data_IF_396173305638
#
_entry.id   IF_396173305638
#
_cell.length_a   1.000
_cell.length_b   1.000
_cell.length_c   1.000
_cell.angle_alpha   90.00
_cell.angle_beta   90.00
_cell.angle_gamma   90.00
#
_symmetry.space_group_name_H-M   'P 1'
#
loop_
_entity.id
_entity.type
_entity.pdbx_description
1 polymer ?
#
# COMPACT_ATOMS: atom_id res chain seq x y z
N UNK A 1 29.99 11.01 31.73
CA UNK A 1 28.61 10.92 31.73
C UNK A 1 28.25 12.20 31.39
N UNK A 2 28.13 12.73 30.37
CA UNK A 2 27.43 14.20 30.51
C UNK A 2 26.03 14.08 31.01
N UNK A 3 25.99 15.15 32.19
CA UNK A 3 24.96 15.60 32.97
C UNK A 3 23.75 16.21 31.92
N UNK A 4 22.80 15.11 31.77
CA UNK A 4 21.39 15.85 31.20
C UNK A 4 20.62 16.87 32.23
N UNK A 5 20.34 17.91 31.65
CA UNK A 5 19.46 18.80 32.71
C UNK A 5 18.76 18.75 32.86
N UNK A 6 17.55 18.48 33.83
CA UNK A 6 16.37 18.38 34.35
C UNK A 6 15.61 19.24 33.27
N UNK A 7 15.88 20.19 32.51
CA UNK A 7 15.17 20.82 31.17
C UNK A 7 14.98 19.94 30.45
N UNK A 8 15.89 19.44 30.18
CA UNK A 8 15.98 18.77 28.71
C UNK A 8 15.20 16.76 28.91
N UNK A 9 15.04 16.84 29.97
CA UNK A 9 14.48 15.20 30.18
C UNK A 9 12.89 16.13 30.58
N UNK A 10 12.77 17.23 30.91
CA UNK A 10 11.21 17.24 30.75
C UNK A 10 10.53 17.68 29.82
N UNK A 11 11.45 18.06 28.76
CA UNK A 11 10.93 18.09 26.99
C UNK A 11 10.99 17.29 26.40
N UNK A 12 11.56 16.04 27.24
CA UNK A 12 11.69 14.82 26.42
C UNK A 12 9.94 14.30 26.81
N UNK A 13 10.08 13.76 28.19
CA UNK A 13 8.69 13.58 28.54
C UNK A 13 7.35 14.30 28.19
N UNK A 14 7.44 15.87 27.54
CA UNK A 14 5.98 16.70 26.92
C UNK A 14 6.34 16.24 25.37
N UNK A 15 7.78 15.52 24.85
CA UNK A 15 7.65 15.15 23.50
C UNK A 15 6.43 13.37 23.34
N UNK A 16 7.36 12.55 24.34
CA UNK A 16 6.72 11.55 24.40
C UNK A 16 5.27 11.41 24.53
N UNK A 17 4.31 12.47 25.74
CA UNK A 17 3.13 12.78 25.22
C UNK A 17 2.41 12.96 24.52
N UNK A 18 3.06 13.96 23.69
CA UNK A 18 2.43 14.38 22.36
C UNK A 18 2.39 13.11 21.31
N UNK A 19 3.75 12.72 21.20
CA UNK A 19 3.02 11.29 20.68
C UNK A 19 1.79 10.04 20.71
N UNK A 20 1.92 10.05 21.76
CA UNK A 20 0.70 8.96 22.48
C UNK A 20 -0.64 9.75 22.40
N UNK A 21 -0.30 10.79 22.49
CA UNK A 21 -1.54 11.89 22.02
C UNK A 21 -2.01 11.24 20.61
N UNK A 22 -0.84 11.74 19.57
CA UNK A 22 -1.42 11.79 18.10
C UNK A 22 -1.50 9.97 17.79
N UNK A 23 -0.87 9.06 18.60
CA UNK A 23 -1.05 7.85 18.40
C UNK A 23 -2.53 6.86 18.60
N UNK A 24 -2.87 7.36 19.68
CA UNK A 24 -4.87 7.49 20.31
C UNK A 24 -5.60 8.05 19.40
N UNK A 25 -5.17 9.44 18.66
CA UNK A 25 -6.32 10.27 17.77
C UNK A 25 -6.18 9.48 16.52
N UNK A 26 -4.95 8.95 15.50
CA UNK A 26 -4.64 8.15 14.46
C UNK A 26 -5.42 6.86 14.55
N UNK A 27 -5.60 6.21 15.79
CA UNK A 27 -6.29 4.81 16.15
C UNK A 27 -7.88 5.05 15.77
N UNK A 28 -8.12 6.01 16.64
CA UNK A 28 -9.64 6.54 16.47
C UNK A 28 -10.34 6.63 15.21
N UNK A 29 -8.69 7.32 14.41
CA UNK A 29 -9.25 7.87 12.88
C UNK A 29 -9.17 6.88 12.34
N UNK A 30 -8.19 5.34 12.22
CA UNK A 30 -8.42 4.32 11.71
C UNK A 30 -10.00 3.48 11.80
N UNK A 31 -9.88 3.13 13.03
CA UNK A 31 -11.24 2.55 13.68
C UNK A 31 -12.47 3.45 12.61
N UNK A 32 -12.42 4.39 12.71
CA UNK A 32 -13.40 4.81 12.08
C UNK A 32 -13.31 5.12 10.50
N UNK A 33 -12.19 4.86 10.06
CA UNK A 33 -12.21 4.19 8.39
C UNK A 33 -12.04 3.14 8.24
N UNK A 34 -12.07 2.22 9.07
CA UNK A 34 -12.62 0.40 8.93
C UNK A 34 -14.22 0.54 8.22
N UNK A 35 -14.90 1.39 9.71
CA UNK A 35 -16.07 1.36 9.56
C UNK A 35 -16.72 1.87 8.32
N UNK A 36 -15.98 2.87 7.69
CA UNK A 36 -16.69 3.74 6.44
C UNK A 36 -16.43 2.63 5.18
N UNK A 37 -15.30 1.57 5.32
CA UNK A 37 -15.01 0.83 4.63
C UNK A 37 -15.89 -0.21 4.37
N UNK A 38 -16.70 -0.47 5.37
CA UNK A 38 -17.13 -1.57 6.11
C UNK A 38 -17.09 -2.97 6.60
N UNK A 39 -15.23 -2.93 7.46
CA UNK A 39 -14.71 -3.57 7.77
C UNK A 39 -15.17 -2.90 9.51
N UNK A 40 -14.63 -4.37 10.91
CA UNK A 40 -15.29 -4.14 12.04
C UNK A 40 -16.12 -4.04 12.20
N UNK A 41 -17.52 -4.47 11.41
CA UNK A 41 -19.22 -3.85 11.40
C UNK A 41 -19.48 -4.86 12.85
N UNK A 42 -18.90 -6.14 13.13
CA UNK A 42 -19.13 -6.93 13.83
C UNK A 42 -19.65 -6.27 15.57
N UNK A 43 -20.19 -6.39 16.11
CA UNK A 43 -20.58 -6.14 17.94
C UNK A 43 -20.99 -4.50 17.34
N UNK A 44 -21.43 -3.95 16.48
CA UNK A 44 -22.09 -2.51 16.47
C UNK A 44 -23.96 -2.92 16.47
N UNK A 45 -24.41 -1.71 17.14
CA UNK A 45 -25.83 -2.58 17.53
C UNK A 45 -26.68 -1.47 15.77
N UNK A 46 -27.87 -2.02 15.97
CA UNK A 46 -28.61 -1.65 14.65
C UNK A 46 -28.85 -0.24 14.70
N UNK A 47 -28.76 1.18 15.59
CA UNK A 47 -28.87 2.27 15.47
C UNK A 47 -27.41 2.80 15.13
N UNK A 48 -26.18 2.21 15.64
CA UNK A 48 -25.22 2.49 14.96
C UNK A 48 -25.17 2.23 13.49
N UNK A 49 -25.16 0.64 13.15
CA UNK A 49 -24.87 0.75 11.53
C UNK A 49 -25.95 1.73 11.21
N UNK A 50 -27.07 1.75 11.35
CA UNK A 50 -28.11 2.81 10.48
C UNK A 50 -27.64 4.28 9.91
N UNK A 51 -27.28 4.51 11.74
CA UNK A 51 -26.35 5.78 11.39
C UNK A 51 -24.85 5.77 10.36
N UNK A 52 -24.34 4.88 10.54
CA UNK A 52 -23.04 4.42 9.22
C UNK A 52 -23.65 4.79 7.82
N UNK A 53 -25.11 3.63 8.15
CA UNK A 53 -25.27 3.65 6.81
C UNK A 53 -25.96 5.15 6.33
N UNK A 54 -26.62 6.12 7.33
CA UNK A 54 -27.46 7.31 6.59
C UNK A 54 -25.71 7.91 6.00
N UNK A 55 -24.71 8.19 6.89
CA UNK A 55 -24.03 9.23 6.47
C UNK A 55 -23.06 8.86 5.15
N UNK A 56 -23.43 7.25 4.92
CA UNK A 56 -22.89 7.04 3.58
C UNK A 56 -23.90 6.90 2.56
N UNK A 57 -24.67 6.81 2.82
CA UNK A 57 -25.92 7.58 1.51
C UNK A 57 -25.83 8.90 1.20
N UNK A 58 -25.33 10.01 2.26
CA UNK A 58 -25.47 11.31 1.81
C UNK A 58 -24.23 11.75 1.03
N UNK A 59 -23.10 10.72 1.73
CA UNK A 59 -21.89 11.33 1.21
C UNK A 59 -21.47 10.89 -0.56
N UNK A 60 -22.33 9.29 -0.29
CA UNK A 60 -22.23 8.93 -1.94
C UNK A 60 -23.03 9.68 -3.15
N UNK A 61 -24.15 10.00 -2.27
CA UNK A 61 -25.03 10.96 -3.10
C UNK A 61 -23.74 12.61 -3.22
N UNK A 62 -23.40 13.33 -2.02
CA UNK A 62 -22.51 14.33 -2.66
C UNK A 62 -21.64 13.92 -3.62
N UNK A 63 -20.76 12.53 -3.43
CA UNK A 63 -19.18 12.28 -4.68
C UNK A 63 -20.22 11.86 -5.94
N UNK A 64 -21.46 11.24 -5.64
CA UNK A 64 -22.25 11.08 -7.22
C UNK A 64 -22.48 12.86 -7.89
N UNK A 65 -22.65 13.00 -7.38
CA UNK A 65 -23.17 14.67 -8.27
C UNK A 65 -21.77 15.39 -8.64
N UNK A 66 -20.80 15.55 -7.69
CA UNK A 66 -19.22 15.90 -7.94
C UNK A 66 -18.63 15.05 -9.37
N UNK A 67 -18.90 13.65 -9.42
CA UNK A 67 -18.35 12.69 -10.23
C UNK A 67 -18.84 13.18 -11.54
N UNK A 68 -20.25 13.46 -11.67
CA UNK A 68 -20.78 13.78 -13.05
C UNK A 68 -20.57 15.04 -13.45
N UNK A 69 -20.11 16.45 -12.63
CA UNK A 69 -19.78 17.61 -12.79
C UNK A 69 -18.38 17.27 -13.65
N UNK A 70 -18.01 16.71 -12.88
CA UNK A 70 -15.74 16.28 -13.32
C UNK A 70 -16.35 15.38 -14.54
N UNK A 71 -17.19 14.63 -14.67
CA UNK A 71 -17.49 13.85 -15.67
C UNK A 71 -17.76 14.91 -16.86
N UNK A 72 -18.34 15.83 -17.17
CA UNK A 72 -18.65 16.73 -17.96
C UNK A 72 -17.68 17.49 -18.25
N UNK A 73 -17.04 18.04 -17.33
CA UNK A 73 -15.82 18.81 -17.66
C UNK A 73 -14.58 18.25 -18.11
N UNK A 74 -14.76 17.24 -17.94
CA UNK A 74 -14.09 16.07 -18.91
C UNK A 74 -13.60 16.06 -20.49
N UNK A 75 -15.39 15.72 -20.81
CA UNK A 75 -15.81 15.22 -21.68
C UNK A 75 -15.45 16.84 -22.70
N UNK A 76 -16.35 17.79 -21.71
CA UNK A 76 -15.84 18.98 -22.77
C UNK A 76 -14.36 19.62 -23.13
N UNK A 77 -13.64 19.29 -22.16
CA UNK A 77 -11.87 19.33 -22.42
C UNK A 77 -11.49 18.68 -23.27
N UNK A 78 -12.12 17.04 -23.21
CA UNK A 78 -11.62 15.84 -24.68
C UNK A 78 -12.46 16.59 -25.52
N UNK A 79 -13.29 17.20 -25.70
CA UNK A 79 -14.23 17.80 -27.45
C UNK A 79 -13.81 18.96 -27.23
N UNK A 80 -12.99 20.01 -27.15
CA UNK A 80 -11.79 20.29 -27.24
C UNK A 80 -10.49 20.28 -27.53
N UNK A 81 -9.85 19.54 -26.89
CA UNK A 81 -8.26 18.86 -26.82
C UNK A 81 -8.49 18.19 -28.81
N UNK A 82 -9.75 17.18 -28.62
CA UNK A 82 -10.21 16.47 -29.91
C UNK A 82 -10.61 17.38 -31.45
N UNK A 83 -10.77 18.33 -31.16
CA UNK A 83 -10.82 20.03 -31.75
C UNK A 83 -9.43 20.03 -32.69
N UNK A 84 -8.60 20.14 -31.48
CA UNK A 84 -7.28 20.90 -31.90
C UNK A 84 -6.27 20.18 -31.79
N UNK A 85 -6.28 18.66 -31.44
CA UNK A 85 -5.05 18.03 -31.77
C UNK A 85 -5.66 17.03 -32.00
N UNK A 86 -6.66 16.31 -32.68
CA UNK A 86 -7.42 15.08 -33.68
C UNK A 86 -7.19 13.73 -32.85
N UNK A 87 -8.66 13.26 -32.87
CA UNK A 87 -8.85 11.92 -32.33
C UNK A 87 -8.01 10.85 -32.21
N UNK A 88 -7.14 10.76 -33.10
CA UNK A 88 -6.04 9.42 -32.98
C UNK A 88 -5.20 10.00 -31.38
N UNK A 89 -4.53 11.31 -31.21
CA UNK A 89 -3.91 11.49 -29.93
C UNK A 89 -4.83 11.09 -28.79
N UNK A 90 -6.05 11.86 -28.70
CA UNK A 90 -6.81 11.33 -27.82
C UNK A 90 -6.75 9.90 -27.32
N UNK A 91 -7.07 9.01 -28.25
CA UNK A 91 -7.35 7.33 -28.28
C UNK A 91 -6.17 6.68 -27.45
N UNK A 92 -4.94 7.19 -27.77
CA UNK A 92 -3.36 7.62 -27.04
C UNK A 92 -3.46 7.43 -25.78
N UNK A 93 -3.67 8.56 -25.55
CA UNK A 93 -3.91 9.33 -23.96
C UNK A 93 -4.48 8.60 -23.15
N UNK A 94 -5.88 8.58 -23.58
CA UNK A 94 -6.99 7.62 -22.95
C UNK A 94 -6.54 6.66 -22.15
N UNK A 95 -6.01 5.55 -23.24
CA UNK A 95 -5.57 4.08 -22.82
C UNK A 95 -4.15 4.55 -22.34
N UNK A 96 -3.49 5.54 -22.13
CA UNK A 96 -2.10 6.12 -21.36
C UNK A 96 -2.57 5.88 -20.08
N UNK A 97 -3.81 7.01 -19.73
CA UNK A 97 -4.83 7.21 -18.74
C UNK A 97 -4.78 6.17 -17.93
N UNK A 98 -6.47 5.50 -18.16
CA UNK A 98 -6.48 4.04 -18.20
C UNK A 98 -5.29 3.30 -17.37
N UNK A 99 -4.58 2.94 -18.19
CA UNK A 99 -3.86 1.92 -17.58
C UNK A 99 -2.49 2.40 -16.21
N UNK A 100 -2.56 3.97 -16.27
CA UNK A 100 -2.11 4.52 -14.70
C UNK A 100 -3.21 4.51 -14.04
N UNK A 101 -4.42 4.82 -14.15
CA UNK A 101 -5.20 5.16 -12.96
C UNK A 101 -5.41 3.35 -12.27
N UNK A 102 -5.41 2.46 -13.58
CA UNK A 102 -5.48 1.48 -13.13
C UNK A 102 -4.25 0.98 -12.16
N UNK A 103 -3.08 1.30 -12.54
CA UNK A 103 -1.60 1.31 -11.59
C UNK A 103 -2.08 1.79 -10.32
N UNK A 104 -2.29 2.63 -10.27
CA UNK A 104 -2.77 3.94 -9.33
C UNK A 104 -3.49 3.21 -8.20
N UNK A 105 -4.59 2.42 -8.32
CA UNK A 105 -5.87 1.79 -8.06
C UNK A 105 -5.06 0.23 -6.95
N UNK A 106 -4.20 -0.03 -8.57
CA UNK A 106 -3.55 -1.22 -7.52
C UNK A 106 -1.90 -0.96 -6.38
N UNK A 107 -1.78 -0.18 -6.64
CA UNK A 107 -0.74 0.91 -5.76
C UNK A 107 -1.53 1.01 -4.21
N UNK A 108 -2.67 1.74 -4.57
CA UNK A 108 -3.29 1.76 -3.22
C UNK A 108 -4.14 0.83 -2.81
N UNK A 109 -4.27 0.11 -3.30
CA UNK A 109 -4.89 -1.45 -2.37
C UNK A 109 -3.09 -2.35 -1.95
N UNK A 110 -2.46 -2.27 -2.29
CA UNK A 110 -1.00 -2.86 -1.73
C UNK A 110 -1.11 -1.55 -0.76
N UNK A 111 -1.11 -0.48 -0.93
CA UNK A 111 -0.31 0.27 0.02
C UNK A 111 -1.26 0.28 1.50
N UNK A 112 -2.97 0.05 1.09
CA UNK A 112 -3.74 -0.82 2.17
C UNK A 112 -3.52 -1.49 2.96
N UNK A 113 -3.50 -2.59 2.13
CA UNK A 113 -3.03 -3.85 3.00
C UNK A 113 -1.70 -3.84 4.19
N UNK A 114 -0.63 -3.53 3.15
CA UNK A 114 0.78 -3.05 4.46
C UNK A 114 0.24 -2.51 5.29
N UNK A 115 -0.83 -1.33 4.88
CA UNK A 115 -0.61 -0.60 6.37
C UNK A 115 -1.57 -1.71 7.37
N UNK A 116 -2.62 -2.47 6.52
CA UNK A 116 -2.77 -3.01 7.11
C UNK A 116 -2.29 -4.34 8.11
N UNK A 117 -1.05 -4.88 7.43
CA UNK A 117 -0.52 -5.96 7.55
C UNK A 117 0.53 -5.21 8.85
N UNK A 118 0.80 -3.70 8.82
CA UNK A 118 1.46 -2.96 9.87
C UNK A 118 0.73 -2.75 10.78
N UNK A 119 -0.73 -2.81 10.80
CA UNK A 119 -1.78 -2.52 11.83
C UNK A 119 -1.35 -3.77 12.70
N UNK A 120 -1.63 -4.90 12.11
CA UNK A 120 -1.37 -6.32 12.53
C UNK A 120 -0.33 -7.13 13.04
N UNK A 121 0.73 -5.97 13.57
CA UNK A 121 2.06 -6.77 13.60
C UNK A 121 2.44 -6.24 15.58
N UNK A 122 2.83 -7.22 16.31
CA UNK A 122 2.94 -6.71 17.84
C UNK A 122 3.88 -5.62 17.80
N UNK A 123 3.13 -5.08 18.73
CA UNK A 123 3.72 -4.02 19.14
C UNK A 123 5.04 -4.19 20.56
N UNK A 124 5.49 -5.29 20.50
CA UNK A 124 6.74 -5.82 21.57
C UNK A 124 8.10 -5.39 21.10
N UNK A 125 7.90 -4.66 19.71
CA UNK A 125 9.52 -4.57 19.42
C UNK A 125 9.96 -3.43 18.74
N UNK A 126 9.18 -2.39 19.71
CA UNK A 126 9.51 -0.86 20.42
C UNK A 126 10.29 -0.73 21.48
N UNK A 127 11.74 -1.73 21.13
CA UNK A 127 12.72 -1.50 22.03
C UNK A 127 13.01 -0.36 22.61
N UNK A 128 13.06 0.51 23.96
CA UNK A 128 13.72 1.48 24.07
C UNK A 128 14.58 1.81 23.33
N UNK A 129 14.88 2.92 22.35
CA UNK A 129 15.99 3.69 21.79
C UNK A 129 15.72 5.26 22.24
N UNK A 130 16.83 5.06 22.67
CA UNK A 130 17.85 6.42 23.75
C UNK A 130 17.28 7.32 22.34
N UNK A 131 15.81 8.06 22.58
CA UNK A 131 15.55 9.16 21.92
C UNK A 131 16.06 10.40 21.76
N UNK A 132 16.56 10.44 20.61
CA UNK A 132 17.53 11.86 20.33
C UNK A 132 16.03 12.94 20.06
N UNK A 133 16.63 13.88 20.91
CA UNK A 133 15.60 15.35 20.74
C UNK A 133 14.87 14.98 19.04
N UNK A 134 15.72 15.29 17.82
CA UNK A 134 15.36 15.24 16.38
C UNK A 134 14.49 14.20 16.17
N UNK A 135 14.63 12.91 16.40
CA UNK A 135 14.04 11.70 16.27
C UNK A 135 12.44 11.55 16.99
N UNK A 136 12.73 12.37 18.02
CA UNK A 136 11.31 12.80 18.68
C UNK A 136 10.45 13.82 17.38
N UNK A 137 10.92 14.70 16.96
CA UNK A 137 10.40 15.77 16.17
C UNK A 137 10.10 15.42 15.23
N UNK A 138 11.03 14.62 14.81
CA UNK A 138 10.59 13.28 13.34
C UNK A 138 9.21 12.49 13.00
N UNK A 139 9.19 12.07 14.59
CA UNK A 139 8.05 11.34 14.63
C UNK A 139 6.55 12.01 14.86
N UNK A 140 6.93 13.22 15.29
CA UNK A 140 5.69 14.17 15.68
C UNK A 140 5.16 14.38 14.42
N UNK A 141 5.70 14.82 13.50
CA UNK A 141 6.05 15.57 12.38
C UNK A 141 5.13 14.42 10.99
N UNK A 142 5.63 13.53 11.44
CA UNK A 142 4.98 12.06 10.77
C UNK A 142 3.80 11.85 11.26
N UNK A 143 3.57 11.24 12.43
CA UNK A 143 2.28 11.37 13.44
C UNK A 143 1.08 12.44 12.94
N UNK A 144 1.79 13.47 13.01
CA UNK A 144 0.74 14.70 12.16
C UNK A 144 0.39 14.61 10.96
N UNK A 145 1.38 14.32 10.31
CA UNK A 145 0.93 14.18 8.31
C UNK A 145 -0.06 12.75 8.49
N UNK A 146 -0.09 12.07 9.32
CA UNK A 146 -0.90 10.77 8.93
C UNK A 146 -2.02 11.02 9.52
N UNK A 147 -1.95 11.63 10.71
CA UNK A 147 -3.28 12.37 11.34
C UNK A 147 -4.12 12.56 10.06
N UNK A 148 -3.58 14.08 9.77
CA UNK A 148 -4.60 14.50 8.48
C UNK A 148 -4.51 14.07 7.61
N UNK A 149 -3.98 12.80 7.21
CA UNK A 149 -4.25 12.48 5.96
C UNK A 149 -5.65 11.49 6.20
N UNK A 150 -5.60 10.67 7.02
CA UNK A 150 -6.88 10.54 7.94
C UNK A 150 -8.08 10.64 7.95
N UNK A 151 -7.58 12.05 8.67
CA UNK A 151 -8.68 12.92 8.89
C UNK A 151 -9.72 13.25 7.50
N UNK A 152 -8.78 13.69 6.35
CA UNK A 152 -9.08 14.26 5.57
C UNK A 152 -10.17 12.57 4.48
N UNK A 153 -9.18 11.57 4.39
CA UNK A 153 -9.95 9.97 4.38
C UNK A 153 -11.17 9.99 4.28
N UNK A 154 -11.59 10.25 5.69
CA UNK A 154 -12.88 9.75 6.60
C UNK A 154 -13.61 11.05 5.96
N UNK A 155 -13.67 11.93 6.15
CA UNK A 155 -13.92 13.79 5.36
C UNK A 155 -14.74 13.36 4.09
N UNK A 156 -13.69 12.75 3.09
CA UNK A 156 -13.88 12.58 2.03
C UNK A 156 -15.42 11.41 1.79
N UNK A 157 -15.06 10.11 2.60
CA UNK A 157 -15.97 9.10 2.89
C UNK A 157 -17.51 9.80 3.50
N UNK A 158 -17.58 10.45 3.35
CA UNK A 158 -18.86 11.46 4.19
C UNK A 158 -19.10 12.42 3.04
N UNK A 159 -18.59 12.80 2.15
CA UNK A 159 -18.66 13.65 1.24
C UNK A 159 -18.46 15.32 1.18
N UNK A 160 -17.42 15.11 2.31
CA UNK A 160 -16.62 16.50 2.77
C UNK A 160 -15.13 16.50 2.26
N UNK A 161 -14.94 17.86 1.79
CA UNK A 161 -13.42 17.75 1.36
C UNK A 161 -12.96 17.10 0.20
N UNK A 162 -14.53 17.02 -1.12
CA UNK A 162 -14.72 16.68 -1.86
C UNK A 162 -14.50 17.51 -3.22
N UNK A 163 -14.23 18.92 -3.17
CA UNK A 163 -13.96 19.86 -3.99
C UNK A 163 -12.73 19.95 -4.57
N UNK A 164 -12.82 20.09 -6.24
CA UNK A 164 -11.15 20.00 -6.45
C UNK A 164 -10.94 18.57 -6.60
N UNK A 165 -11.33 17.76 -6.39
CA UNK A 165 -11.01 16.42 -6.79
C UNK A 165 -11.19 15.51 -8.20
N UNK A 166 -10.38 15.21 -8.74
CA UNK A 166 -10.54 14.65 -10.22
C UNK A 166 -11.29 13.36 -10.11
N UNK A 167 -11.74 13.08 -11.46
CA UNK A 167 -13.06 12.16 -11.83
C UNK A 167 -13.00 11.00 -11.49
N UNK A 168 -11.01 10.90 -11.76
CA UNK A 168 -10.91 9.47 -11.26
C UNK A 168 -10.65 9.05 -9.79
N UNK A 169 -10.44 10.05 -9.14
CA UNK A 169 -10.54 10.12 -7.50
C UNK A 169 -12.19 9.98 -6.59
N UNK A 170 -12.73 10.70 -7.12
CA UNK A 170 -14.13 10.32 -7.45
C UNK A 170 -15.24 9.19 -7.53
N UNK A 171 -14.48 8.81 -8.57
CA UNK A 171 -15.33 7.57 -8.89
C UNK A 171 -14.88 6.40 -8.08
N UNK A 172 -13.13 5.79 -7.47
CA UNK A 172 -12.42 5.41 -6.45
C UNK A 172 -13.13 5.47 -4.66
N UNK A 173 -13.90 6.44 -4.55
CA UNK A 173 -14.14 7.26 -3.46
C UNK A 173 -15.81 6.61 -3.72
N UNK A 174 -16.46 6.93 -4.70
CA UNK A 174 -17.51 6.21 -5.10
C UNK A 174 -17.82 4.75 -4.88
N UNK A 175 -17.05 3.91 -5.17
CA UNK A 175 -17.16 2.60 -5.45
C UNK A 175 -16.59 1.86 -3.85
N UNK A 176 -15.96 2.98 -3.18
CA UNK A 176 -15.43 2.81 -1.84
C UNK A 176 -16.65 2.48 -0.65
N UNK A 177 -17.32 4.44 -0.90
CA UNK A 177 -18.59 4.11 -0.11
C UNK A 177 -20.13 3.26 -0.53
N UNK A 178 -19.96 3.13 -1.41
CA UNK A 178 -20.59 1.73 -1.80
C UNK A 178 -20.82 0.70 -1.37
N UNK A 179 -19.39 0.06 -1.17
CA UNK A 179 -19.02 -0.66 -0.67
C UNK A 179 -19.15 -0.96 0.69
N UNK A 180 -18.99 0.07 1.65
CA UNK A 180 -19.22 0.28 2.79
C UNK A 180 -21.06 0.47 3.17
N UNK A 181 -21.64 0.73 2.40
CA UNK A 181 -23.21 1.08 2.45
C UNK A 181 -23.79 -0.76 2.72
N UNK A 182 -23.10 -1.60 1.61
CA UNK A 182 -23.75 -2.63 1.16
C UNK A 182 -23.10 -3.44 2.24
N UNK A 183 -22.42 -3.52 2.88
CA UNK A 183 -21.76 -4.30 4.31
C UNK A 183 -22.09 -4.26 5.46
N UNK A 184 -22.52 -2.84 5.49
CA UNK A 184 -23.71 -2.22 6.50
C UNK A 184 -25.09 -2.47 6.59
N UNK A 185 -25.88 -2.91 5.24
CA UNK A 185 -27.39 -3.18 5.02
C UNK A 185 -27.05 -4.59 5.33
N UNK A 186 -25.88 -5.55 5.17
CA UNK A 186 -25.81 -7.08 5.17
C UNK A 186 -25.60 -7.21 6.47
N UNK A 187 -25.04 -6.18 7.38
CA UNK A 187 -24.73 -7.20 9.11
C UNK A 187 -26.68 -6.49 9.93
N UNK A 188 -26.76 -5.28 9.22
CA UNK A 188 -28.30 -4.89 9.65
C UNK A 188 -29.31 -6.29 9.61
N UNK A 189 -29.36 -6.63 8.80
CA UNK A 189 -30.06 -7.88 8.10
C UNK A 189 -29.79 -8.88 8.95
N UNK A 190 -28.24 -8.97 9.34
CA UNK A 190 -28.25 -10.47 10.16
C UNK A 190 -28.76 -10.20 11.71
N UNK A 191 -28.55 -9.00 12.08
CA UNK A 191 -28.89 -8.70 13.20
C UNK A 191 -31.01 -8.55 13.26
N UNK A 192 -31.41 -8.34 12.32
CA UNK A 192 -32.78 -8.16 11.87
C UNK A 192 -33.39 -9.64 11.71
N UNK A 193 -32.50 -10.44 11.50
CA UNK A 193 -32.73 -12.10 11.16
C UNK A 193 -32.49 -12.72 12.20
N UNK A 194 -31.74 -12.46 13.17
CA UNK A 194 -31.02 -13.43 14.38
C UNK A 194 -32.75 -12.41 16.12
N UNK A 195 -33.28 -11.02 15.29
CA UNK A 195 -34.10 -10.56 16.66
C UNK A 195 -35.68 -11.65 15.96
N UNK A 196 -35.71 -11.72 14.64
CA UNK A 196 -36.86 -12.31 14.03
C UNK A 196 -36.83 -13.96 14.72
N UNK A 197 -35.78 -14.58 14.56
CA UNK A 197 -35.47 -15.79 15.48
C UNK A 197 -36.07 -16.35 16.95
N UNK A 198 -35.36 -15.22 17.44
CA UNK A 198 -35.36 -14.67 19.09
C UNK A 198 -37.42 -14.48 19.31
N UNK A 199 -37.44 -13.54 18.76
CA UNK A 199 -39.16 -13.45 18.64
C UNK A 199 -39.82 -15.21 18.77
N UNK A 200 -39.38 -15.48 17.38
CA UNK A 200 -39.90 -16.89 16.77
C UNK A 200 -39.56 -18.04 18.39
N UNK A 201 -38.77 -17.91 18.99
CA UNK A 201 -38.22 -18.59 19.74
C UNK A 201 -38.48 -18.59 20.96
N UNK A 202 -39.45 -17.06 21.39
CA UNK A 202 -39.96 -16.70 22.68
C UNK A 202 -41.77 -17.40 22.21
N UNK A 203 -41.89 -17.46 21.31
CA UNK A 203 -43.20 -17.27 20.80
C UNK A 203 -43.64 -19.12 20.88
N UNK A 204 -43.04 -19.82 20.58
CA UNK A 204 -43.20 -21.37 20.68
C UNK A 204 -43.34 -21.69 22.01
N UNK A 205 -44.17 -22.59 22.65
CA UNK A 205 -44.60 -23.16 23.67
C UNK A 205 -43.22 -24.27 24.63
N UNK A 206 -42.47 -24.22 23.96
CA UNK A 206 -41.03 -24.74 24.23
C UNK A 206 -40.61 -23.92 25.47
N UNK A 207 -40.40 -22.56 24.68
CA UNK A 207 -39.30 -21.41 25.77
C UNK A 207 -40.48 -21.47 26.87
N UNK A 208 -41.57 -21.14 26.92
CA UNK A 208 -42.15 -21.53 27.99
C UNK A 208 -42.13 -22.44 29.66
N UNK A 209 -41.64 -23.57 28.68
CA UNK A 209 -41.41 -24.46 29.33
C UNK A 209 -39.81 -24.68 30.40
N UNK A 210 -38.53 -24.04 29.85
CA UNK A 210 -37.91 -23.89 29.64
C UNK A 210 -37.21 -22.92 31.09
N UNK A 211 -37.99 -21.89 31.26
CA UNK A 211 -37.94 -20.75 31.99
C UNK A 211 -38.63 -21.21 33.62
N UNK A 212 -39.62 -22.46 33.79
CA UNK A 212 -39.82 -22.47 35.29
C UNK A 212 -38.57 -23.47 35.93
N UNK A 213 -37.20 -23.76 35.53
CA UNK A 213 -36.10 -24.17 35.96
C UNK A 213 -35.28 -23.32 36.17
N UNK A 214 -35.24 -22.61 37.68
CA UNK A 214 -34.10 -22.04 38.63
C UNK A 214 -33.56 -21.19 38.01
N UNK A 215 -33.57 -19.87 38.34
CA UNK A 215 -32.68 -18.31 37.35
C UNK A 215 -30.95 -18.70 37.74
N UNK A 216 -30.92 -19.77 38.41
CA UNK A 216 -28.99 -19.95 38.35
C UNK A 216 -28.87 -20.76 36.93
N UNK A 217 -29.57 -21.63 36.31
CA UNK A 217 -29.29 -21.84 35.41
C UNK A 217 -29.05 -20.84 34.06
N UNK A 218 -30.01 -19.87 34.20
CA UNK A 218 -30.15 -19.25 32.93
C UNK A 218 -28.94 -17.95 33.04
N UNK A 219 -28.53 -17.81 33.79
CA UNK A 219 -26.66 -17.36 33.82
C UNK A 219 -26.17 -17.81 33.64
N UNK A 220 -26.09 -19.32 33.98
CA UNK A 220 -24.62 -20.14 32.67
C UNK A 220 -25.27 -19.98 31.61
N UNK A 221 -26.05 -20.06 31.18
CA UNK A 221 -26.57 -20.68 29.69
C UNK A 221 -26.36 -18.82 28.96
N UNK A 222 -25.99 -18.26 29.31
CA UNK A 222 -25.75 -16.93 29.26
C UNK A 222 -24.22 -17.00 28.77
N UNK A 223 -23.74 -17.35 29.71
CA UNK A 223 -22.09 -17.22 29.89
C UNK A 223 -21.79 -17.72 28.35
N UNK A 224 -21.97 -18.82 28.32
CA UNK A 224 -21.58 -19.82 27.20
C UNK A 224 -22.00 -19.37 25.84
N UNK A 225 -22.83 -18.38 25.50
CA UNK A 225 -22.87 -17.51 24.24
C UNK A 225 -21.28 -16.91 23.82
N UNK A 226 -20.57 -16.55 24.78
CA UNK A 226 -19.10 -16.39 24.18
C UNK A 226 -18.49 -17.57 23.39
N UNK A 227 -18.01 -17.00 22.25
CA UNK A 227 -17.53 -17.18 21.56
C UNK A 227 -16.18 -18.10 21.77
N UNK A 228 -15.83 -19.65 22.79
CA UNK A 228 -14.81 -20.47 23.23
C UNK A 228 -15.05 -21.49 22.22
N UNK A 229 -15.10 -21.96 21.05
CA UNK A 229 -14.82 -23.53 20.91
C UNK A 229 -13.52 -23.94 20.72
N UNK A 230 -12.45 -24.53 20.81
CA UNK A 230 -11.90 -25.35 20.58
C UNK A 230 -12.29 -26.56 20.99
N UNK A 231 -11.81 -27.77 19.73
CA UNK A 231 -11.29 -29.22 20.02
C UNK A 231 -12.59 -29.75 19.89
N UNK A 232 -12.66 -30.67 18.57
CA UNK A 232 -13.24 -32.31 18.23
C UNK A 232 -11.40 -32.61 17.98
N UNK A 233 -11.24 -33.28 19.20
CA UNK A 233 -10.32 -34.28 18.95
C UNK A 233 -11.08 -35.93 19.23
N UNK A 234 -11.29 -37.16 18.58
CA UNK A 234 -10.79 -38.40 18.75
C UNK A 234 -11.16 -38.89 17.74
N UNK A 235 -9.78 -39.56 17.23
CA UNK A 235 -9.45 -40.45 16.49
C UNK A 235 -7.97 -40.81 16.59
N UNK A 236 -8.09 -41.61 17.75
CA UNK A 236 -6.42 -42.59 17.61
C UNK A 236 -4.86 -42.19 17.07
N UNK A 237 -3.91 -42.33 17.76
CA UNK A 237 -2.22 -42.35 17.35
C UNK A 237 -1.92 -43.61 16.72
N UNK A 238 -0.91 -43.32 15.59
CA UNK A 238 -0.12 -44.26 15.18
C UNK A 238 -0.56 -45.33 13.95
N UNK A 239 -0.48 -44.71 12.77
CA UNK A 239 -0.30 -45.57 11.76
C UNK A 239 -0.63 -44.43 10.12
N UNK A 240 0.28 -43.64 10.00
CA UNK A 240 0.66 -43.25 8.34
C UNK A 240 1.65 -41.95 8.07
N UNK A 241 2.89 -42.19 9.03
CA UNK A 241 4.17 -41.64 8.57
C UNK A 241 4.55 -42.81 7.34
N UNK A 242 3.97 -42.83 6.62
CA UNK A 242 4.52 -43.62 5.24
C UNK A 242 3.68 -43.46 4.20
N UNK A 243 4.09 -42.75 3.20
CA UNK A 243 3.59 -42.17 1.29
C UNK A 243 3.10 -41.30 1.49
N UNK A 244 3.74 -39.93 1.35
CA UNK A 244 4.33 -40.40 -0.13
C UNK A 244 5.41 -39.39 0.13
N UNK A 245 6.87 -40.10 0.25
CA UNK A 245 8.51 -39.60 0.11
C UNK A 245 8.45 -39.78 -1.10
N UNK A 246 7.86 -38.53 -2.04
CA UNK A 246 8.18 -38.01 -3.82
C UNK A 246 9.35 -37.89 -3.32
N UNK A 247 10.23 -38.60 -3.77
CA UNK A 247 12.62 -38.16 -3.83
C UNK A 247 11.93 -36.61 -4.33
N UNK A 248 11.87 -35.81 -3.55
CA UNK A 248 12.08 -34.04 -3.85
C UNK A 248 13.69 -33.84 -4.50
N UNK A 249 13.76 -34.20 -5.34
CA UNK A 249 14.90 -33.99 -6.12
C UNK A 249 15.72 -33.01 -5.67
N UNK A 250 16.49 -33.04 -4.42
CA UNK A 250 16.87 -31.78 -3.89
C UNK A 250 18.13 -30.98 -4.72
N UNK A 251 18.77 -31.57 -5.78
CA UNK A 251 20.27 -31.48 -6.53
C UNK A 251 20.08 -30.28 -7.63
N UNK A 252 18.70 -29.12 -7.41
CA UNK A 252 19.06 -28.31 -8.37
C UNK A 252 17.95 -26.95 -7.94
N UNK A 253 17.84 -27.02 -6.71
CA UNK A 253 17.25 -25.80 -5.92
C UNK A 253 17.88 -24.82 -5.13
N UNK A 254 18.27 -23.73 -5.32
CA UNK A 254 18.74 -22.86 -4.12
C UNK A 254 17.84 -21.93 -3.46
N UNK A 255 18.25 -21.47 -2.36
CA UNK A 255 17.11 -20.40 -1.75
C UNK A 255 17.55 -19.48 -1.11
N UNK A 256 16.98 -18.24 -1.37
CA UNK A 256 16.84 -16.40 -1.54
C UNK A 256 16.09 -16.09 -0.77
N UNK A 257 15.96 -14.87 0.28
CA UNK A 257 15.29 -14.65 1.10
C UNK A 257 14.56 -13.87 0.14
N UNK A 258 15.03 -13.14 -0.94
CA UNK A 258 14.28 -12.01 -1.16
C UNK A 258 14.74 -12.04 -3.30
N UNK A 259 13.95 -12.16 -4.06
CA UNK A 259 14.53 -12.00 -5.49
C UNK A 259 13.60 -11.03 -6.15
N UNK A 260 14.55 -10.31 -6.79
CA UNK A 260 14.23 -9.08 -7.96
C UNK A 260 13.86 -9.44 -9.04
N UNK A 261 12.99 -9.48 -9.82
CA UNK A 261 13.05 -9.74 -10.99
C UNK A 261 13.51 -8.29 -12.33
N UNK A 262 14.04 -8.41 -12.61
CA UNK A 262 14.95 -7.23 -13.76
C UNK A 262 15.84 -6.62 -12.78
N UNK A 263 17.09 -6.54 -13.90
CA UNK A 263 18.11 -5.56 -13.15
C UNK A 263 17.86 -3.92 -13.91
N UNK A 264 16.78 -3.55 -14.15
CA UNK A 264 16.74 -1.87 -14.22
C UNK A 264 16.77 -1.14 -13.19
N UNK A 265 16.49 0.05 -13.49
CA UNK A 265 16.82 1.02 -12.19
C UNK A 265 15.72 1.04 -11.07
N UNK A 266 14.64 0.38 -11.19
CA UNK A 266 13.89 -0.05 -10.17
C UNK A 266 14.38 -1.05 -9.56
N UNK A 267 15.07 -2.15 -10.11
CA UNK A 267 15.41 -3.29 -9.26
C UNK A 267 16.80 -3.36 -8.95
N UNK A 268 17.73 -2.72 -9.37
CA UNK A 268 18.68 -2.49 -8.85
C UNK A 268 18.72 -1.43 -7.45
N UNK A 269 17.98 -0.45 -7.78
CA UNK A 269 17.73 0.34 -6.04
C UNK A 269 17.04 0.06 -5.64
N UNK A 270 15.88 -1.17 -5.72
CA UNK A 270 15.56 -1.92 -5.07
C UNK A 270 16.26 -2.81 -3.86
N UNK A 271 17.45 -3.15 -4.74
CA UNK A 271 18.41 -4.39 -4.61
C UNK A 271 19.33 -3.50 -3.82
N UNK A 272 19.74 -2.26 -3.84
CA UNK A 272 20.36 -1.45 -3.07
C UNK A 272 19.53 -0.39 -1.93
N UNK A 273 18.68 -0.33 -1.96
CA UNK A 273 17.88 0.08 -0.75
C UNK A 273 18.16 -1.11 0.56
N UNK A 274 17.56 -2.48 -0.27
CA UNK A 274 17.70 -3.94 0.77
C UNK A 274 19.28 -4.12 0.92
N UNK A 275 20.00 -4.07 0.62
CA UNK A 275 21.59 -4.15 0.83
C UNK A 275 21.98 -3.11 2.00
N UNK A 276 21.41 -1.80 1.76
CA UNK A 276 21.70 -1.03 2.88
C UNK A 276 21.20 -0.88 4.49
N UNK A 277 20.15 -2.04 4.31
CA UNK A 277 19.07 -2.05 4.98
C UNK A 277 19.38 -3.42 6.19
N UNK A 278 21.09 -4.21 5.40
CA UNK A 278 21.32 -5.98 5.52
C UNK A 278 20.45 -6.57 5.19
N UNK A 279 19.80 -6.61 4.42
CA UNK A 279 18.58 -7.83 3.88
C UNK A 279 19.20 -8.47 2.42
N UNK A 280 19.70 -9.49 2.46
CA UNK A 280 20.20 -9.60 1.18
C UNK A 280 19.43 -10.31 0.34
N UNK A 281 19.51 -10.07 -0.82
CA UNK A 281 17.99 -10.18 -1.83
C UNK A 281 19.50 -10.84 -3.47
N UNK A 282 18.38 -11.33 -4.32
CA UNK A 282 19.23 -11.54 -5.98
C UNK A 282 18.61 -11.03 -6.84
N UNK A 283 19.09 -10.22 -7.52
CA UNK A 283 18.45 -9.89 -8.57
C UNK A 283 19.01 -10.78 -10.07
N UNK A 284 17.60 -11.04 -11.06
CA UNK A 284 17.73 -11.93 -11.66
C UNK A 284 17.28 -11.38 -13.21
N UNK A 285 18.55 -11.52 -13.91
CA UNK A 285 18.36 -10.40 -15.41
C UNK A 285 18.78 -11.90 -16.67
N UNK A 286 17.62 -10.94 -17.31
CA UNK A 286 17.13 -12.09 -18.28
C UNK A 286 18.31 -11.86 -19.49
N UNK A 287 18.96 -10.16 -19.59
CA UNK A 287 19.95 -10.04 -20.28
C UNK A 287 21.59 -10.71 -19.96
N UNK A 288 22.10 -10.92 -21.19
CA UNK A 288 23.50 -11.00 -20.43
C UNK A 288 24.57 -10.39 -19.73
N UNK A 289 23.99 -9.40 -19.82
CA UNK A 289 24.92 -8.33 -19.02
C UNK A 289 24.24 -6.80 -19.25
N UNK A 290 24.62 -5.78 -17.96
CA UNK A 290 23.61 -4.50 -17.72
C UNK A 290 23.34 -4.03 -19.24
N UNK A 291 22.11 -3.97 -19.22
CA UNK A 291 21.72 -3.02 -20.52
C UNK A 291 22.11 -1.60 -20.27
N UNK A 292 22.92 -1.24 -21.02
CA UNK A 292 23.19 0.44 -20.44
C UNK A 292 22.68 1.42 -22.17
N UNK A 293 22.24 0.69 -23.07
CA UNK A 293 21.80 1.42 -23.93
C UNK A 293 20.41 2.18 -23.26
N UNK A 294 20.27 3.46 -23.86
CA UNK A 294 18.69 4.42 -23.63
C UNK A 294 18.93 5.73 -23.96
N UNK A 295 17.82 6.00 -23.44
CA UNK A 295 17.84 7.82 -23.30
C UNK A 295 17.95 8.43 -21.97
N UNK A 296 18.38 9.08 -21.80
CA UNK A 296 18.51 10.30 -20.98
C UNK A 296 17.01 10.48 -19.52
N UNK A 297 17.46 10.64 -18.35
CA UNK A 297 16.08 10.75 -17.66
C UNK A 297 16.45 11.72 -17.06
N UNK A 298 15.41 12.51 -17.10
CA UNK A 298 15.13 13.78 -16.29
C UNK A 298 14.35 13.42 -14.76
N UNK A 299 15.42 13.60 -13.70
CA UNK A 299 15.28 13.60 -12.60
C UNK A 299 15.16 14.47 -11.82
N UNK A 300 13.74 14.70 -10.95
CA UNK A 300 13.41 16.33 -10.00
C UNK A 300 14.20 15.74 -8.37
N UNK A 301 13.18 16.76 -8.08
CA UNK A 301 14.24 16.63 -6.21
C UNK A 301 13.27 15.65 -5.95
N UNK A 302 12.32 15.01 -5.70
CA UNK A 302 11.95 13.79 -5.69
C UNK A 302 13.03 12.24 -5.50
N UNK A 303 13.22 12.27 -7.06
CA UNK A 303 14.24 11.19 -7.42
C UNK A 303 15.45 11.48 -7.07
N UNK A 304 15.94 12.78 -6.86
CA UNK A 304 17.46 13.06 -6.03
C UNK A 304 17.48 12.40 -4.76
N UNK A 305 15.97 13.03 -3.30
CA UNK A 305 15.96 12.35 -2.47
C UNK A 305 16.24 11.02 -2.29
N UNK A 306 15.64 9.91 -3.24
CA UNK A 306 15.79 8.36 -3.39
C UNK A 306 17.30 8.38 -3.69
N UNK A 307 18.01 9.11 -4.43
CA UNK A 307 19.47 8.77 -5.10
C UNK A 307 19.93 8.92 -3.78
N UNK A 308 20.12 10.19 -2.85
CA UNK A 308 20.83 10.28 -1.83
C UNK A 308 20.18 9.28 -0.33
N UNK A 309 19.39 9.02 -0.03
CA UNK A 309 18.61 7.79 0.69
C UNK A 309 19.63 6.53 0.20
N UNK A 310 19.97 6.27 -0.82
CA UNK A 310 21.16 4.49 -1.25
C UNK A 310 22.30 5.14 -1.17
N UNK A 311 22.73 6.46 -1.19
CA UNK A 311 23.94 7.09 -0.92
C UNK A 311 24.69 6.96 -2.02
N UNK A 312 23.48 7.15 -4.03
CA UNK A 312 24.57 7.33 -5.02
C UNK A 312 24.16 8.96 -5.38
N UNK A 313 23.66 9.37 -4.88
CA UNK A 313 23.15 10.91 -5.24
C UNK A 313 24.54 11.80 -5.30
N UNK A 314 25.25 12.04 -4.37
CA UNK A 314 26.27 12.38 -4.51
C UNK A 314 27.46 12.03 -5.57
N UNK A 315 27.81 10.94 -5.92
CA UNK A 315 28.71 10.53 -6.79
C UNK A 315 28.15 11.13 -7.99
N UNK A 316 26.28 10.72 -8.43
CA UNK A 316 25.75 11.27 -9.71
C UNK A 316 26.34 12.27 -10.05
N UNK A 317 25.80 13.21 -8.76
CA UNK A 317 26.01 15.07 -9.11
C UNK A 317 26.91 15.32 -9.33
N UNK A 318 28.03 14.83 -9.60
CA UNK A 318 29.41 15.41 -10.14
C UNK A 318 29.63 15.20 -11.51
N UNK A 319 29.03 14.35 -12.17
CA UNK A 319 28.56 14.21 -13.82
C UNK A 319 27.54 14.94 -14.24
N UNK A 320 26.76 15.26 -13.92
CA UNK A 320 25.27 15.88 -14.24
C UNK A 320 25.42 17.12 -13.99
N UNK A 321 25.07 17.91 -14.77
CA UNK A 321 24.73 19.73 -14.80
C UNK A 321 23.19 19.94 -14.03
N UNK A 322 23.25 20.92 -13.22
CA UNK A 322 21.87 21.31 -12.78
C UNK A 322 20.78 21.76 -13.75
N UNK A 323 20.24 21.54 -14.48
CA UNK A 323 19.25 22.26 -15.61
C UNK A 323 18.06 23.48 -14.44
N UNK A 324 18.75 24.58 -14.92
CA UNK A 324 18.24 25.42 -13.67
C UNK A 324 16.05 26.13 -14.56
N UNK A 325 16.31 25.86 -15.50
CA UNK A 325 14.33 25.90 -15.76
C UNK A 325 14.31 25.41 -17.52
N UNK A 326 13.26 26.20 -18.39
CA UNK A 326 12.74 25.44 -19.34
C UNK A 326 11.94 26.77 -20.10
N UNK A 327 12.51 26.55 -21.13
CA UNK A 327 12.08 27.65 -22.66
C UNK A 327 11.18 26.71 -23.57
N UNK A 328 10.34 27.28 -23.91
CA UNK A 328 9.19 26.72 -24.57
C UNK A 328 9.02 27.46 -25.79
N UNK A 329 9.74 27.05 -27.11
CA UNK A 329 9.61 27.72 -28.74
C UNK A 329 8.43 27.49 -29.32
N UNK A 330 7.93 28.32 -29.92
CA UNK A 330 7.38 27.62 -31.32
C UNK A 330 8.25 27.47 -32.53
N UNK A 331 7.39 27.07 -33.27
CA UNK A 331 8.49 26.43 -34.51
C UNK A 331 9.43 27.27 -35.49
N UNK A 332 8.98 28.59 -35.26
CA UNK A 332 9.86 29.79 -35.62
C UNK A 332 10.44 30.29 -34.85
N UNK A 333 11.07 29.64 -33.42
CA UNK A 333 11.98 30.11 -32.96
C UNK A 333 11.07 30.89 -31.37
N UNK A 334 9.80 31.75 -31.38
CA UNK A 334 9.00 32.79 -30.71
C UNK A 334 9.46 31.49 -29.69
N UNK A 335 9.53 32.23 -28.76
CA UNK A 335 9.10 31.83 -26.85
C UNK A 335 7.67 32.61 -26.64
N UNK A 336 7.29 31.54 -26.16
CA UNK A 336 5.94 30.78 -25.77
C UNK A 336 5.76 30.74 -24.13
N UNK A 337 6.95 30.70 -23.73
CA UNK A 337 6.84 30.47 -22.35
C UNK A 337 9.00 30.08 -21.75
N UNK A 338 8.85 30.58 -20.39
CA UNK A 338 10.12 30.75 -19.61
C UNK A 338 9.71 30.72 -18.36
N UNK A 339 11.14 29.36 -17.72
CA UNK A 339 10.35 29.65 -16.05
C UNK A 339 11.79 28.96 -15.73
N UNK A 340 12.54 29.63 -14.60
CA UNK A 340 13.15 28.50 -13.69
C UNK A 340 12.57 27.54 -12.81
N UNK A 341 12.96 26.47 -12.63
CA UNK A 341 12.60 25.61 -11.88
C UNK A 341 12.85 26.10 -10.70
N UNK A 342 13.68 26.49 -9.81
CA UNK A 342 13.78 27.70 -8.62
C UNK A 342 12.76 28.40 -8.21
N UNK A 343 12.21 29.16 -9.18
CA UNK A 343 10.63 30.08 -8.85
C UNK A 343 10.01 29.73 -8.17
N UNK A 344 9.68 28.19 -8.76
CA UNK A 344 8.38 27.61 -8.07
C UNK A 344 8.65 26.69 -7.15
N UNK A 345 9.87 26.58 -6.67
CA UNK A 345 10.06 25.51 -5.07
C UNK A 345 12.10 25.54 -5.43
N UNK A 346 12.62 26.69 -4.11
CA UNK A 346 14.14 26.54 -4.38
C UNK A 346 14.58 25.25 -4.10
N UNK A 347 13.77 24.41 -3.43
CA UNK A 347 14.77 23.28 -2.99
C UNK A 347 14.67 22.02 -4.66
N UNK A 348 13.95 22.89 -5.66
CA UNK A 348 13.87 22.31 -6.65
C UNK A 348 15.82 21.40 -7.25
N UNK A 349 16.06 20.68 -7.49
CA UNK A 349 16.93 20.45 -8.20
C UNK A 349 16.59 19.04 -9.30
N UNK A 350 16.95 19.58 -10.57
CA UNK A 350 16.74 18.93 -11.39
C UNK A 350 18.02 18.85 -12.56
N UNK A 351 18.01 16.88 -13.14
CA UNK A 351 19.16 16.98 -14.35
C UNK A 351 18.97 15.98 -15.09
N UNK A 352 19.26 16.05 -16.50
CA UNK A 352 19.12 14.95 -17.01
C UNK A 352 20.41 14.25 -16.77
N UNK A 353 20.10 12.83 -16.22
CA UNK A 353 20.64 12.02 -15.92
C UNK A 353 20.99 10.67 -17.14
N UNK A 354 21.91 10.83 -17.23
CA UNK A 354 22.20 9.21 -18.46
C UNK A 354 21.63 8.02 -17.94
N UNK A 355 20.97 7.23 -18.37
CA UNK A 355 20.48 5.65 -18.19
C UNK A 355 21.69 4.67 -17.71
N UNK A 356 22.44 4.91 -18.95
CA UNK A 356 23.80 4.04 -18.61
C UNK A 356 24.21 4.13 -16.93
N UNK A 357 24.80 5.57 -17.08
CA UNK A 357 25.77 6.15 -15.71
C UNK A 357 24.57 5.58 -14.22
N UNK A 358 23.83 5.96 -14.18
CA UNK A 358 22.71 5.64 -13.29
C UNK A 358 22.69 3.93 -12.88
N UNK A 359 22.56 3.29 -14.26
CA UNK A 359 22.77 2.06 -13.78
C UNK A 359 23.55 0.97 -13.25
N UNK A 360 24.71 1.58 -13.81
CA UNK A 360 26.39 1.29 -13.30
C UNK A 360 26.62 1.68 -12.48
N UNK A 361 26.47 2.99 -11.67
CA UNK A 361 26.43 3.62 -10.56
C UNK A 361 25.81 2.59 -9.18
N UNK A 362 24.65 2.35 -9.66
CA UNK A 362 23.53 1.74 -8.60
C UNK A 362 24.07 0.18 -8.87
N UNK A 363 24.30 -0.54 -9.86
CA UNK A 363 25.07 -1.41 -9.56
C UNK A 363 26.57 -1.93 -9.20
N UNK A 364 27.79 -0.80 -8.98
CA UNK A 364 28.51 -0.83 -8.62
C UNK A 364 28.82 -0.57 -7.19
N UNK A 365 27.86 -0.33 -6.23
CA UNK A 365 27.24 -0.31 -5.04
C UNK A 365 26.68 -1.55 -4.51
N UNK A 366 26.45 -2.67 -5.05
CA UNK A 366 26.04 -4.03 -5.01
C UNK A 366 27.23 -4.81 -4.43
N UNK A 367 27.13 -5.77 -3.72
CA UNK A 367 27.99 -7.05 -3.57
C UNK A 367 28.07 -7.67 -4.88
N UNK A 368 29.67 -8.16 -4.66
CA UNK A 368 29.31 -9.14 -5.85
C UNK A 368 28.76 -10.20 -6.29
N UNK A 369 28.27 -10.85 -7.10
CA UNK A 369 27.20 -12.17 -7.72
C UNK A 369 25.57 -11.92 -7.03
N UNK A 370 25.60 -10.33 -6.60
CA UNK A 370 24.22 -9.74 -6.48
C UNK A 370 22.96 -9.85 -7.35
N UNK A 371 23.99 -9.64 -8.81
CA UNK A 371 23.06 -9.78 -9.90
C UNK A 371 23.37 -11.20 -10.76
N UNK A 372 22.49 -11.76 -11.32
CA UNK A 372 22.40 -13.14 -12.44
C UNK A 372 22.03 -12.52 -13.24
N UNK A 373 23.02 -12.69 -14.28
CA UNK A 373 22.59 -12.01 -15.80
C UNK A 373 22.44 -13.68 -16.67
N UNK A 374 21.93 -13.70 -17.61
CA UNK A 374 21.37 -14.65 -18.31
C UNK A 374 19.92 -15.40 -17.68
N UNK A 375 19.27 -15.02 -16.49
CA UNK A 375 18.92 -15.59 -15.53
C UNK A 375 17.17 -14.93 -15.81
N UNK A 376 16.68 -15.53 -16.89
CA UNK A 376 15.33 -15.31 -17.38
C UNK A 376 14.69 -16.26 -16.39
N UNK A 377 13.50 -15.71 -15.99
CA UNK A 377 12.14 -16.02 -15.33
C UNK A 377 11.05 -16.45 -16.46
N UNK A 378 11.24 -18.29 -16.04
CA UNK A 378 9.76 -18.81 -16.88
C UNK A 378 8.74 -18.63 -16.18
N UNK A 379 8.58 -19.06 -15.33
CA UNK A 379 7.33 -19.64 -14.18
C UNK A 379 7.22 -19.12 -12.60
N UNK A 380 6.38 -18.88 -12.03
CA UNK A 380 5.99 -18.94 -10.84
C UNK A 380 5.19 -19.28 -10.12
N UNK A 381 5.49 -20.10 -8.97
CA UNK A 381 4.40 -20.78 -8.15
C UNK A 381 4.62 -20.65 -7.00
N UNK A 382 3.52 -20.61 -6.19
CA UNK A 382 3.15 -20.40 -4.95
C UNK A 382 3.27 -21.87 -3.83
N UNK A 383 4.16 -22.25 -3.09
CA UNK A 383 4.00 -23.31 -2.54
C UNK A 383 2.95 -23.25 -1.20
N UNK A 384 2.51 -24.75 -0.50
CA UNK A 384 1.73 -24.94 0.10
C UNK A 384 2.24 -24.60 1.74
N UNK A 385 3.44 -24.35 1.21
CA UNK A 385 4.42 -24.03 2.77
C UNK A 385 4.87 -22.27 3.06
N UNK A 386 4.00 -21.69 2.44
CA UNK A 386 4.48 -20.34 2.11
C UNK A 386 5.78 -19.56 1.33
N UNK A 387 6.53 -20.44 0.59
CA UNK A 387 7.59 -20.28 -0.10
C UNK A 387 7.20 -20.24 -1.27
N UNK A 388 8.11 -19.61 -2.28
CA UNK A 388 7.17 -19.11 -3.93
C UNK A 388 8.72 -19.88 -4.26
N UNK A 389 8.41 -20.75 -5.45
CA UNK A 389 9.26 -21.40 -6.50
C UNK A 389 8.95 -20.90 -7.66
N UNK A 390 10.57 -20.29 -8.07
CA UNK A 390 10.83 -19.99 -9.61
C UNK A 390 10.92 -20.96 -10.32
N UNK A 391 10.87 -21.05 -11.67
CA UNK A 391 12.04 -21.72 -12.46
C UNK A 391 12.35 -20.74 -13.73
N UNK A 392 13.51 -20.71 -14.24
CA UNK A 392 14.25 -19.95 -15.17
C UNK A 392 14.21 -20.96 -16.36
N UNK A 393 14.60 -20.05 -17.25
CA UNK A 393 14.61 -20.53 -18.93
C UNK A 393 15.18 -21.73 -18.95
N UNK A 394 16.46 -22.12 -18.47
CA UNK A 394 17.41 -23.36 -18.55
C UNK A 394 17.19 -24.24 -17.55
N UNK A 395 16.20 -24.11 -16.68
CA UNK A 395 15.46 -25.39 -16.37
C UNK A 395 15.70 -25.46 -14.81
N UNK A 396 16.92 -24.38 -14.55
CA UNK A 396 17.09 -24.14 -12.62
C UNK A 396 15.83 -23.44 -12.07
N UNK A 397 16.42 -24.16 -10.47
CA UNK A 397 14.82 -23.54 -10.19
C UNK A 397 15.04 -22.58 -8.82
N UNK A 398 14.37 -22.00 -8.00
CA UNK A 398 14.98 -21.42 -7.02
C UNK A 398 13.44 -21.31 -5.83
N UNK A 399 14.02 -21.13 -4.63
CA UNK A 399 12.71 -20.60 -3.60
C UNK A 399 12.90 -19.41 -3.08
N UNK A 400 11.84 -18.51 -3.19
CA UNK A 400 12.40 -17.62 -2.36
C UNK A 400 11.08 -17.30 -1.56
N UNK A 401 11.56 -16.49 -0.22
CA UNK A 401 10.30 -16.04 0.58
C UNK A 401 9.66 -14.79 0.35
N UNK A 402 10.02 -13.96 -0.87
CA UNK A 402 9.53 -13.00 -1.48
C UNK A 402 9.98 -12.79 -2.71
N UNK A 403 9.30 -11.99 -3.71
CA UNK A 403 9.52 -11.94 -5.19
C UNK A 403 9.19 -10.31 -5.53
N UNK A 404 9.74 -9.84 -6.25
CA UNK A 404 9.55 -8.49 -6.35
C UNK A 404 9.79 -8.00 -7.48
N UNK A 405 8.97 -8.27 -8.30
CA UNK A 405 8.93 -7.51 -10.37
C UNK A 405 9.03 -6.40 -10.44
N UNK A 406 10.21 -6.48 -11.17
CA UNK A 406 11.39 -4.89 -11.92
C UNK A 406 11.26 -5.44 -12.61
N UNK A 407 10.54 -5.92 -14.16
CA UNK A 407 10.95 -6.49 -15.15
C UNK A 407 10.31 -5.67 -16.43
N UNK A 408 9.62 -4.56 -15.86
CA UNK A 408 9.27 -2.97 -16.88
C UNK A 408 8.02 -3.14 -17.25
N UNK A 409 7.54 -1.96 -18.53
CA UNK A 409 6.26 -1.78 -18.67
C UNK A 409 5.79 -3.15 -19.68
N UNK A 410 6.82 -4.37 -19.73
CA UNK A 410 5.98 -5.44 -20.43
C UNK A 410 6.17 -6.19 -19.68
N UNK A 411 5.96 -6.10 -18.16
CA UNK A 411 5.98 -7.02 -17.24
C UNK A 411 5.01 -8.33 -17.18
N UNK A 412 5.33 -9.29 -17.29
CA UNK A 412 5.24 -11.00 -17.57
C UNK A 412 4.59 -11.46 -15.80
N UNK A 413 5.46 -10.84 -14.83
CA UNK A 413 4.75 -11.15 -13.86
C UNK A 413 3.61 -10.59 -13.35
N UNK A 414 3.59 -9.06 -13.63
CA UNK A 414 2.54 -8.28 -13.45
C UNK A 414 0.89 -8.68 -14.03
N UNK A 415 0.75 -9.33 -15.49
CA UNK A 415 -0.25 -10.04 -16.05
C UNK A 415 -0.13 -11.29 -15.92
#
# INVERSE_FOLDING_TARGET
>A
MPRTTRRSVKQRLQYIQVIQELQEEIKLLQISNEKLNGEGLDGLSYTELASLETMLKEGFRIVEEQTDKAQQELLLREIVDCDVMGKEWLDEKEKEDLAYQSLLARRRTAMRNKARELRLSPQDSQKEHSYNHETLMLTIECLKIEKERLRVLNQRMIGKEVDGMGYSELLVFSCAIQSGMLKAEEEKKKIKRARQTLQKLKASSTYARVCHLDSRIVSAALSEVGCHLPCVELFHPEAKARALDEEFDKSHFWEESVVIVGAGIGGLATALSLHRLGVRSVVLEQAKSLRTGGTSLTLFKNGWRVLDAISVGPQLRTQFLEIEGMVVKNGDGRELRSFAFKDEDQSQEVRAVERRVLLETLASQLPPETIKFSSKLKTIQSNANGDTQLELEDGSKLLAKIVIACDGIRSKVAT
#
